data_IF_367132220860
#
_entry.id   IF_367132220860
#
_cell.length_a   1.000
_cell.length_b   1.000
_cell.length_c   1.000
_cell.angle_alpha   90.00
_cell.angle_beta   90.00
_cell.angle_gamma   90.00
#
_symmetry.space_group_name_H-M   'P 1'
#
loop_
_entity.id
_entity.type
_entity.pdbx_description
1 polymer ?
#
# COMPACT_ATOMS: atom_id res chain seq x y z
N UNK A 1 -27.50 -57.17 67.15
CA UNK A 1 -26.31 -56.25 66.60
C UNK A 1 -25.02 -56.91 66.74
N UNK A 2 -24.58 -57.64 65.79
CA UNK A 2 -23.24 -57.56 65.50
C UNK A 2 -22.45 -58.12 64.52
N UNK A 3 -21.45 -57.86 64.01
CA UNK A 3 -20.28 -58.28 63.39
C UNK A 3 -18.99 -57.45 62.76
N UNK A 4 -17.56 -57.94 63.29
CA UNK A 4 -16.90 -57.13 62.83
C UNK A 4 -16.30 -57.37 61.44
N UNK A 5 -15.24 -56.30 61.09
CA UNK A 5 -14.07 -56.51 60.30
C UNK A 5 -14.03 -57.52 59.07
N UNK A 6 -13.53 -57.07 58.05
CA UNK A 6 -12.98 -57.32 56.81
C UNK A 6 -12.42 -55.61 56.11
N UNK A 7 -11.12 -54.99 56.92
CA UNK A 7 -10.12 -55.88 55.93
C UNK A 7 -9.75 -55.03 54.70
N UNK A 8 -8.26 -54.06 54.52
CA UNK A 8 -7.66 -53.16 54.01
C UNK A 8 -7.60 -54.28 52.23
N UNK A 9 -8.17 -53.78 51.35
CA UNK A 9 -7.15 -53.46 50.05
C UNK A 9 -6.73 -52.29 49.41
N UNK A 10 -5.54 -51.77 49.98
CA UNK A 10 -4.45 -50.87 49.27
C UNK A 10 -4.03 -51.46 48.07
N UNK A 11 -4.75 -50.50 46.82
CA UNK A 11 -3.71 -50.76 45.66
C UNK A 11 -3.32 -49.32 45.56
N UNK A 12 -2.46 -49.15 46.25
CA UNK A 12 -1.05 -48.36 45.94
C UNK A 12 -0.31 -48.47 44.59
N UNK A 13 -0.55 -47.78 43.66
CA UNK A 13 0.68 -47.66 42.72
C UNK A 13 0.15 -46.23 42.08
N UNK A 14 1.58 -45.92 42.32
CA UNK A 14 1.99 -44.55 41.66
C UNK A 14 1.08 -43.59 41.19
N UNK A 15 1.39 -42.27 42.12
CA UNK A 15 2.46 -40.61 41.92
C UNK A 15 1.53 -39.82 42.62
N UNK A 16 2.51 -39.52 43.59
CA UNK A 16 2.49 -38.13 44.31
C UNK A 16 3.23 -36.78 43.23
N UNK A 17 1.89 -36.72 42.59
CA UNK A 17 2.06 -34.93 42.12
C UNK A 17 1.03 -34.15 43.23
N UNK A 18 0.55 -34.08 44.01
CA UNK A 18 0.26 -32.70 44.86
C UNK A 18 0.39 -31.53 43.62
N UNK A 19 -0.43 -30.68 43.32
CA UNK A 19 0.25 -30.01 42.56
C UNK A 19 0.23 -28.52 43.76
N UNK A 20 1.54 -27.84 43.22
CA UNK A 20 2.12 -26.77 44.18
C UNK A 20 0.62 -25.80 44.48
N UNK A 21 0.42 -26.08 45.61
CA UNK A 21 -0.74 -24.97 46.66
C UNK A 21 -0.38 -23.30 45.95
N UNK A 22 -0.20 -22.96 45.20
CA UNK A 22 -0.17 -21.62 44.43
C UNK A 22 -1.00 -20.48 45.68
N UNK A 23 -0.19 -20.12 46.39
CA UNK A 23 -0.93 -18.75 47.18
C UNK A 23 -1.82 -18.00 46.19
N UNK A 24 -3.11 -17.65 46.66
CA UNK A 24 -3.69 -16.81 45.82
C UNK A 24 -2.79 -15.44 46.16
N UNK A 25 -2.29 -15.00 44.68
CA UNK A 25 -2.00 -13.35 44.65
C UNK A 25 -3.01 -12.28 44.91
N UNK A 26 -2.39 -11.53 45.76
CA UNK A 26 -2.92 -10.63 46.88
C UNK A 26 -3.83 -9.84 45.97
N UNK A 27 -5.33 -9.35 46.89
CA UNK A 27 -6.01 -8.45 45.75
C UNK A 27 -5.64 -7.40 45.26
N UNK A 28 -5.57 -7.19 44.03
CA UNK A 28 -5.28 -6.23 42.83
C UNK A 28 -6.44 -6.22 41.56
N UNK A 29 -7.11 -7.05 42.22
CA UNK A 29 -8.34 -7.31 40.81
C UNK A 29 -8.53 -6.59 39.65
N UNK A 30 -7.47 -6.83 38.83
CA UNK A 30 -7.55 -6.45 37.46
C UNK A 30 -8.73 -7.30 36.71
N UNK A 31 -10.35 -6.76 36.54
CA UNK A 31 -11.28 -7.10 36.54
C UNK A 31 -11.20 -8.96 35.52
N UNK A 32 -11.37 -9.92 35.17
CA UNK A 32 -11.13 -11.07 34.34
C UNK A 32 -11.92 -10.80 32.58
N UNK A 33 -12.63 -9.69 33.08
CA UNK A 33 -13.39 -9.46 31.58
C UNK A 33 -12.58 -8.11 30.93
N UNK A 34 -11.99 -7.16 31.87
CA UNK A 34 -10.96 -6.52 31.42
C UNK A 34 -9.83 -6.98 30.91
N UNK A 35 -9.13 -7.91 31.30
CA UNK A 35 -7.83 -8.75 30.65
C UNK A 35 -8.19 -9.41 29.44
N UNK A 36 -9.17 -9.63 29.44
CA UNK A 36 -9.64 -10.20 27.63
C UNK A 36 -10.38 -9.30 26.80
N UNK A 37 -10.44 -8.11 27.39
CA UNK A 37 -10.76 -7.18 26.53
C UNK A 37 -9.81 -6.67 26.06
N UNK A 38 -8.78 -6.11 26.67
CA UNK A 38 -7.51 -5.79 26.57
C UNK A 38 -6.46 -6.79 25.51
N UNK A 39 -6.28 -8.30 25.89
CA UNK A 39 -5.90 -9.21 24.94
C UNK A 39 -6.43 -9.12 23.60
N UNK A 40 -8.25 -8.86 23.13
CA UNK A 40 -9.00 -8.83 21.67
C UNK A 40 -8.07 -6.89 21.26
N UNK A 41 -8.25 -5.90 22.07
CA UNK A 41 -7.88 -5.15 21.77
C UNK A 41 -6.74 -4.74 21.39
N UNK A 42 -5.17 -5.43 21.97
CA UNK A 42 -4.08 -5.39 21.68
C UNK A 42 -3.73 -5.82 20.34
N UNK A 43 -4.35 -7.07 20.15
CA UNK A 43 -4.79 -8.32 18.99
C UNK A 43 -4.93 -7.35 17.84
N UNK A 44 -6.28 -6.72 17.86
CA UNK A 44 -7.06 -5.60 17.03
C UNK A 44 -5.70 -4.57 16.78
N UNK A 45 -4.88 -3.88 17.28
CA UNK A 45 -4.18 -3.05 17.00
C UNK A 45 -2.61 -3.78 16.70
N UNK A 46 -2.14 -4.60 17.07
CA UNK A 46 -1.04 -5.09 16.87
C UNK A 46 -1.44 -5.23 15.07
N UNK A 47 -2.72 -6.02 14.38
CA UNK A 47 -3.05 -6.49 13.27
C UNK A 47 -2.86 -5.35 12.43
N UNK A 48 -3.48 -3.66 12.74
CA UNK A 48 -3.84 -3.05 12.33
C UNK A 48 -2.58 -1.87 12.32
N UNK A 49 -1.51 -2.05 12.96
CA UNK A 49 -0.53 -1.33 12.89
C UNK A 49 0.78 -2.10 12.24
N UNK A 50 0.59 -3.30 12.43
CA UNK A 50 1.47 -4.24 11.08
C UNK A 50 0.93 -3.76 10.04
N UNK A 51 -0.12 -3.67 9.29
CA UNK A 51 -0.56 -2.93 7.95
C UNK A 51 -0.24 -1.59 7.52
N UNK A 52 -0.41 -0.90 8.44
CA UNK A 52 0.30 0.61 8.35
C UNK A 52 1.40 0.55 8.54
N UNK A 53 2.66 0.21 8.68
CA UNK A 53 3.67 0.40 9.41
C UNK A 53 4.38 -0.73 7.58
N UNK A 54 3.59 -1.75 7.23
CA UNK A 54 3.97 -2.35 5.94
C UNK A 54 3.66 -1.23 5.17
N UNK A 55 2.58 -0.59 4.77
CA UNK A 55 1.82 0.26 3.34
C UNK A 55 3.15 1.67 3.57
N UNK A 56 2.93 2.15 4.75
CA UNK A 56 4.31 3.26 5.30
C UNK A 56 5.92 2.72 4.86
N UNK A 57 6.04 1.54 4.84
CA UNK A 57 7.76 1.27 4.43
C UNK A 57 7.72 0.91 2.71
N UNK A 58 6.69 0.52 2.54
CA UNK A 58 6.59 0.20 0.93
C UNK A 58 6.40 1.50 0.10
N UNK A 59 5.70 2.87 0.67
CA UNK A 59 5.62 3.66 0.05
C UNK A 59 6.89 4.51 -0.13
N UNK A 60 8.16 4.22 0.92
CA UNK A 60 9.70 4.75 1.22
C UNK A 60 10.06 3.97 0.20
N UNK A 61 10.65 2.72 0.53
CA UNK A 61 11.39 1.54 -0.20
C UNK A 61 10.85 0.93 -1.41
N UNK A 62 9.66 1.07 -1.62
CA UNK A 62 9.47 -0.08 -2.94
C UNK A 62 9.68 -1.87 -2.36
N UNK A 63 9.65 -1.97 -1.45
CA UNK A 63 9.77 -3.10 -0.89
C UNK A 63 9.10 -3.45 0.48
N UNK A 64 8.52 -4.79 0.39
CA UNK A 64 7.65 -5.35 1.58
C UNK A 64 8.69 -6.67 2.36
N UNK A 65 9.56 -6.05 3.49
CA UNK A 65 10.18 -6.98 4.39
C UNK A 65 9.07 -7.45 4.88
N UNK A 66 9.55 -8.78 4.36
CA UNK A 66 9.20 -10.31 5.53
C UNK A 66 9.29 -9.95 7.16
N UNK A 67 10.05 -9.12 7.87
CA UNK A 67 10.29 -9.33 8.75
C UNK A 67 9.73 -8.73 9.54
N UNK A 68 8.90 -7.42 9.00
CA UNK A 68 8.07 -6.81 9.65
C UNK A 68 6.81 -7.58 10.29
N UNK A 69 5.79 -8.28 9.32
CA UNK A 69 4.76 -9.31 9.46
C UNK A 69 5.20 -10.19 10.35
N UNK A 70 6.80 -10.89 10.77
CA UNK A 70 6.95 -11.78 11.70
C UNK A 70 7.31 -11.22 12.92
N UNK A 71 7.73 -9.94 13.24
CA UNK A 71 7.68 -9.27 14.65
C UNK A 71 6.20 -8.89 14.89
N UNK A 72 5.33 -8.60 14.49
CA UNK A 72 4.21 -8.50 15.01
C UNK A 72 3.15 -9.51 14.98
N UNK A 73 3.52 -10.74 14.40
CA UNK A 73 2.66 -12.28 14.95
C UNK A 73 3.36 -12.49 16.18
N UNK A 74 4.33 -11.75 16.54
CA UNK A 74 5.23 -11.79 17.72
C UNK A 74 3.95 -11.75 18.92
N UNK A 75 2.98 -10.98 19.08
CA UNK A 75 1.85 -10.50 20.06
C UNK A 75 0.61 -11.20 20.08
N UNK A 76 -0.01 -12.21 18.63
CA UNK A 76 -0.95 -13.46 18.91
C UNK A 76 -0.44 -14.59 19.75
N UNK A 77 1.18 -14.58 19.54
CA UNK A 77 2.12 -15.78 20.08
C UNK A 77 1.74 -15.32 21.49
N UNK A 78 2.46 -14.12 21.88
CA UNK A 78 2.50 -13.82 23.35
C UNK A 78 0.99 -14.05 23.91
N UNK A 79 -0.05 -13.33 23.52
CA UNK A 79 -1.40 -13.78 23.90
C UNK A 79 -1.94 -15.34 24.30
N UNK A 80 -0.99 -16.17 23.34
CA UNK A 80 -1.48 -17.31 23.68
C UNK A 80 -1.18 -18.15 24.46
N UNK A 81 0.76 -17.92 24.46
CA UNK A 81 1.60 -18.30 25.66
C UNK A 81 0.32 -17.34 26.60
N UNK A 82 0.22 -16.45 27.37
CA UNK A 82 -0.67 -15.51 28.10
C UNK A 82 -1.70 -16.62 28.90
N UNK A 83 -2.71 -16.77 28.12
CA UNK A 83 -3.97 -17.42 28.22
C UNK A 83 -3.58 -18.67 28.75
N UNK A 84 -2.30 -19.58 28.02
CA UNK A 84 -2.50 -20.88 28.29
C UNK A 84 -1.56 -20.90 30.11
N UNK A 85 -1.18 -20.12 30.42
CA UNK A 85 -0.50 -19.90 31.54
C UNK A 85 -1.28 -19.36 32.97
N UNK A 86 -1.58 -17.93 32.59
CA UNK A 86 -2.47 -17.26 33.35
C UNK A 86 -3.83 -17.14 33.87
N UNK A 87 -4.99 -17.90 32.74
CA UNK A 87 -6.00 -17.67 32.76
C UNK A 87 -6.79 -19.13 33.03
N UNK A 88 -6.23 -20.23 33.09
CA UNK A 88 -6.95 -21.41 34.02
C UNK A 88 -8.05 -22.09 32.80
N UNK A 89 -8.73 -23.36 33.19
CA UNK A 89 -8.93 -24.04 32.16
C UNK A 89 -10.91 -23.41 32.46
N UNK A 90 -10.81 -21.75 32.61
CA UNK A 90 -12.65 -21.69 32.76
C UNK A 90 -13.10 -21.46 31.15
N UNK A 91 -14.30 -21.87 30.84
CA UNK A 91 -14.91 -22.08 29.34
C UNK A 91 -14.68 -21.07 28.52
N UNK A 92 -14.41 -19.82 29.16
CA UNK A 92 -14.17 -18.64 27.84
C UNK A 92 -13.01 -18.60 27.25
N UNK A 93 -12.00 -19.42 27.69
CA UNK A 93 -10.56 -19.60 27.63
C UNK A 93 -10.53 -19.93 26.04
N UNK A 94 -11.27 -20.84 25.76
CA UNK A 94 -11.63 -21.36 24.11
C UNK A 94 -11.41 -20.85 22.93
N UNK A 95 -12.41 -19.80 23.68
CA UNK A 95 -12.89 -18.36 22.67
C UNK A 95 -12.02 -17.30 22.34
N UNK A 96 -10.93 -17.04 23.70
CA UNK A 96 -9.97 -16.44 23.74
C UNK A 96 -8.84 -16.91 22.98
N UNK A 97 -8.68 -18.61 22.75
CA UNK A 97 -7.75 -19.30 21.94
C UNK A 97 -8.05 -19.00 20.31
N UNK A 98 -9.07 -19.04 20.16
CA UNK A 98 -9.71 -19.28 18.63
C UNK A 98 -9.29 -17.75 18.34
N UNK A 99 -9.60 -16.99 19.05
CA UNK A 99 -9.66 -15.54 18.48
C UNK A 99 -7.91 -15.21 18.25
N UNK A 100 -6.87 -15.63 19.10
CA UNK A 100 -5.78 -15.41 19.12
C UNK A 100 -4.91 -16.46 17.77
N UNK A 101 -5.35 -17.73 17.52
CA UNK A 101 -5.46 -18.29 16.48
C UNK A 101 -5.76 -17.58 14.97
N UNK A 102 -7.23 -17.03 15.08
CA UNK A 102 -7.34 -16.79 13.91
C UNK A 102 -6.35 -15.02 13.70
N UNK A 103 -5.69 -14.55 14.52
CA UNK A 103 -5.15 -13.36 14.36
C UNK A 103 -4.05 -14.03 14.01
N UNK A 104 -2.99 -14.84 14.58
CA UNK A 104 -1.75 -15.50 13.78
C UNK A 104 -2.34 -16.17 12.75
N UNK A 105 -3.37 -16.83 12.31
CA UNK A 105 -3.45 -16.86 10.56
C UNK A 105 -3.86 -15.32 9.88
N UNK A 106 -4.15 -14.47 10.30
CA UNK A 106 -4.78 -13.43 9.90
C UNK A 106 -3.58 -12.41 9.77
N UNK A 107 -2.04 -12.91 10.27
CA UNK A 107 -1.07 -12.56 10.56
C UNK A 107 0.16 -13.17 9.13
N UNK A 108 -0.12 -14.52 9.49
CA UNK A 108 1.02 -15.22 8.19
C UNK A 108 0.10 -14.83 7.37
N UNK A 109 -1.45 -14.67 6.62
CA UNK A 109 -2.06 -13.92 5.56
C UNK A 109 -1.76 -12.76 5.10
N UNK A 110 -0.80 -12.24 6.57
CA UNK A 110 -0.40 -10.33 5.86
C UNK A 110 0.78 -10.65 5.64
N UNK A 111 1.48 -11.54 5.54
CA UNK A 111 3.11 -11.52 4.95
C UNK A 111 2.69 -11.86 3.50
N UNK A 112 1.68 -13.04 3.00
CA UNK A 112 1.45 -12.94 1.67
C UNK A 112 0.52 -12.78 0.92
N UNK A 113 -0.25 -11.57 1.46
CA UNK A 113 -1.12 -10.83 0.67
C UNK A 113 -0.10 -9.61 -0.14
N UNK A 114 -0.24 -9.29 -1.35
CA UNK A 114 -0.18 -7.91 -2.17
C UNK A 114 -0.28 -6.77 -1.08
N UNK A 115 0.40 -5.86 -0.41
CA UNK A 115 0.21 -4.65 -0.21
C UNK A 115 -0.99 -3.47 -1.02
N UNK A 116 -0.42 -3.73 -2.44
CA UNK A 116 -1.36 -3.60 -3.02
C UNK A 116 -3.01 -3.67 -3.36
N UNK A 117 -3.33 -4.82 -2.20
CA UNK A 117 -5.13 -5.00 -2.22
C UNK A 117 -6.25 -4.04 -1.35
N UNK A 118 -5.36 -3.16 -1.17
CA UNK A 118 -6.38 -1.95 -0.38
C UNK A 118 -5.92 -0.69 -1.55
N UNK A 119 -6.59 -0.44 -2.30
CA UNK A 119 -6.63 0.90 -3.54
C UNK A 119 -8.08 0.76 -3.33
N UNK A 120 -8.48 1.84 -2.33
CA UNK A 120 -9.66 3.19 -2.88
C UNK A 120 -9.56 3.56 -1.65
N UNK A 121 -8.79 5.16 -1.66
CA UNK A 121 -9.02 5.81 -1.02
C UNK A 121 -9.89 6.87 -1.14
N UNK A 122 -11.06 7.28 -0.32
CA UNK A 122 -11.88 8.79 -0.68
C UNK A 122 -11.13 10.07 -0.98
N UNK A 123 -9.96 10.04 -0.86
CA UNK A 123 -9.18 11.63 -1.02
C UNK A 123 -8.62 11.50 -2.31
N UNK A 124 -8.76 10.74 -3.48
CA UNK A 124 -8.43 10.62 -5.20
C UNK A 124 -7.24 10.58 -5.60
N UNK A 125 -6.45 9.65 -4.40
CA UNK A 125 -5.18 8.98 -4.45
C UNK A 125 -5.16 7.56 -5.40
N UNK A 126 -4.41 7.04 -6.00
CA UNK A 126 -4.47 5.23 -6.35
C UNK A 126 -2.84 5.61 -6.57
N UNK A 127 -2.25 4.25 -5.80
CA UNK A 127 -0.69 3.75 -5.90
C UNK A 127 -0.79 2.91 -6.61
N UNK A 128 -1.46 2.40 -7.37
CA UNK A 128 -1.31 1.01 -7.80
C UNK A 128 -0.88 1.23 -9.78
N UNK A 129 -0.64 0.64 -10.65
CA UNK A 129 -0.27 0.79 -12.08
C UNK A 129 -1.03 0.39 -13.50
N UNK A 130 -3.11 0.32 -12.46
CA UNK A 130 -3.61 0.10 -13.04
C UNK A 130 -3.69 1.17 -14.36
N UNK A 131 -3.77 2.40 -13.59
CA UNK A 131 -3.97 3.81 -14.46
C UNK A 131 -3.06 3.83 -15.22
N UNK A 132 -1.25 3.68 -14.96
CA UNK A 132 -0.16 3.71 -15.91
C UNK A 132 -0.41 2.63 -17.05
N UNK A 133 -0.96 1.21 -16.95
CA UNK A 133 -1.49 0.27 -17.74
C UNK A 133 -2.04 0.84 -18.70
N UNK A 134 -3.71 1.39 -17.92
CA UNK A 134 -4.62 2.11 -19.06
C UNK A 134 -3.97 3.11 -19.97
N UNK A 135 -3.19 4.00 -19.45
CA UNK A 135 -2.56 4.57 -20.25
C UNK A 135 -1.61 4.32 -21.47
N UNK A 136 -0.66 3.88 -21.03
CA UNK A 136 -0.03 2.13 -22.32
C UNK A 136 -0.78 2.11 -22.58
N UNK A 137 -2.02 1.15 -22.63
CA UNK A 137 -2.84 1.18 -23.61
C UNK A 137 -3.40 1.63 -24.86
N UNK A 138 -3.59 3.07 -24.24
CA UNK A 138 -4.33 4.09 -25.23
C UNK A 138 -3.02 4.80 -25.91
N UNK A 139 -2.18 4.96 -25.58
CA UNK A 139 -0.64 5.52 -26.39
C UNK A 139 0.03 4.47 -27.18
N UNK A 140 -0.24 2.96 -27.18
CA UNK A 140 0.19 1.93 -27.78
C UNK A 140 1.66 1.73 -27.19
N UNK A 141 2.08 2.02 -25.65
CA UNK A 141 3.07 2.08 -25.38
C UNK A 141 3.85 1.29 -24.40
N UNK A 142 4.61 -0.18 -24.06
CA UNK A 142 4.75 -0.83 -23.27
C UNK A 142 5.37 0.04 -22.36
N UNK A 143 4.64 0.62 -20.87
CA UNK A 143 5.28 0.65 -19.87
C UNK A 143 5.52 -0.23 -19.03
N UNK A 144 6.98 -0.12 -17.72
CA UNK A 144 7.10 -0.73 -17.19
C UNK A 144 5.98 -1.14 -15.93
N UNK A 145 5.94 -2.60 -15.39
CA UNK A 145 4.84 -2.49 -14.71
C UNK A 145 5.63 -2.74 -12.88
N UNK A 146 6.78 -2.35 -12.71
CA UNK A 146 7.36 -2.63 -11.74
C UNK A 146 7.65 -1.21 -10.82
N UNK A 147 7.27 -0.35 -9.54
CA UNK A 147 7.87 0.27 -9.51
C UNK A 147 7.26 1.28 -8.20
N UNK A 148 7.02 2.39 -8.48
CA UNK A 148 6.24 3.37 -7.16
C UNK A 148 5.34 4.01 -8.18
N UNK A 149 3.92 3.89 -8.17
CA UNK A 149 3.10 4.79 -9.19
C UNK A 149 2.26 5.66 -8.05
N UNK A 150 1.94 6.81 -8.34
CA UNK A 150 1.41 7.60 -7.19
C UNK A 150 -0.16 8.58 -8.87
N UNK A 151 -1.27 7.90 -8.92
CA UNK A 151 -2.24 8.95 -9.23
C UNK A 151 -2.52 9.67 -8.78
N UNK A 152 -2.99 11.06 -8.68
CA UNK A 152 -3.80 11.87 -8.16
C UNK A 152 -4.88 12.58 -9.05
N UNK A 153 -6.09 13.07 -8.97
CA UNK A 153 -7.66 13.51 -9.49
C UNK A 153 -7.09 14.61 -9.87
N UNK A 154 -7.89 15.64 -10.67
CA UNK A 154 -7.47 16.57 -11.22
C UNK A 154 -7.94 17.55 -10.06
N UNK A 155 -8.92 17.41 -9.04
CA UNK A 155 -9.61 18.11 -8.12
C UNK A 155 -8.25 18.22 -6.60
N UNK A 156 -7.88 16.93 -6.41
CA UNK A 156 -6.87 16.96 -5.92
C UNK A 156 -5.60 17.59 -5.75
N UNK A 157 -5.09 17.12 -7.05
CA UNK A 157 -3.76 18.00 -7.32
C UNK A 157 -3.78 19.45 -8.08
N UNK A 158 -5.34 19.42 -7.77
CA UNK A 158 -5.49 21.27 -8.27
C UNK A 158 -5.15 21.65 -6.52
N UNK A 159 -5.70 21.25 -5.38
CA UNK A 159 -5.64 21.61 -4.29
C UNK A 159 -4.35 21.76 -3.07
N UNK A 160 -3.80 20.58 -3.25
CA UNK A 160 -2.46 20.03 -2.41
C UNK A 160 -1.56 21.14 -2.89
N UNK A 161 -1.68 21.34 -3.90
CA UNK A 161 -0.34 21.90 -4.73
C UNK A 161 -0.40 23.60 -4.82
N UNK A 162 -1.09 23.68 -3.97
CA UNK A 162 -0.85 25.41 -3.41
C UNK A 162 0.66 26.16 -3.11
N UNK A 163 1.45 24.93 -2.53
CA UNK A 163 3.07 25.28 -2.30
C UNK A 163 4.09 24.45 -3.63
N UNK A 164 3.52 23.28 -3.92
CA UNK A 164 4.65 23.04 -5.44
C UNK A 164 4.19 23.07 -6.63
N UNK A 165 3.28 23.69 -6.56
CA UNK A 165 2.46 24.05 -8.24
C UNK A 165 3.37 25.83 -8.21
N UNK A 166 4.01 26.41 -7.40
CA UNK A 166 4.35 27.52 -7.81
C UNK A 166 5.37 27.15 -9.78
N UNK A 167 5.71 26.25 -10.23
CA UNK A 167 6.44 25.71 -11.46
C UNK A 167 5.13 25.69 -12.62
N UNK A 168 4.11 24.76 -12.33
CA UNK A 168 2.49 24.88 -13.25
C UNK A 168 1.96 26.32 -12.77
N UNK A 169 2.17 27.49 -12.09
CA UNK A 169 1.89 28.76 -12.23
C UNK A 169 1.09 28.99 -13.33
N UNK A 170 2.33 28.73 -14.44
CA UNK A 170 1.60 29.08 -15.96
C UNK A 170 0.76 27.91 -16.14
N UNK A 171 -0.32 27.36 -15.42
CA UNK A 171 -1.67 26.34 -16.42
C UNK A 171 -2.17 27.98 -16.93
N UNK A 172 -1.68 27.37 -19.01
CA UNK A 172 -2.01 28.94 -19.47
C UNK A 172 -3.59 29.07 -19.41
N UNK A 173 -4.01 30.27 -19.37
CA UNK A 173 -5.58 30.87 -19.30
C UNK A 173 -6.41 29.61 -20.57
N UNK A 174 -6.83 28.48 -19.87
CA UNK A 174 -7.59 27.77 -20.97
C UNK A 174 -7.45 25.87 -20.62
N UNK A 175 -6.43 25.27 -19.88
CA UNK A 175 -5.98 24.37 -19.64
C UNK A 175 -6.70 23.70 -18.34
N UNK A 176 -7.43 22.50 -18.58
CA UNK A 176 -7.87 21.93 -16.75
C UNK A 176 -7.23 20.58 -16.89
N UNK A 177 -6.55 20.21 -15.59
CA UNK A 177 -6.13 18.85 -15.42
C UNK A 177 -7.31 17.98 -14.88
N UNK A 178 -7.12 16.89 -15.58
CA UNK A 178 -7.72 15.78 -15.17
C UNK A 178 -7.24 14.76 -14.45
N UNK A 179 -5.86 14.41 -14.69
CA UNK A 179 -5.33 13.64 -13.99
C UNK A 179 -3.61 13.58 -13.51
N UNK A 180 -2.97 13.68 -12.69
CA UNK A 180 -1.26 13.73 -13.01
C UNK A 180 -0.97 12.31 -12.18
N UNK A 181 -0.05 11.44 -12.72
CA UNK A 181 0.31 10.54 -12.22
C UNK A 181 1.99 10.78 -12.32
N UNK A 182 2.62 10.80 -11.24
CA UNK A 182 4.00 10.13 -11.02
C UNK A 182 4.37 8.87 -10.38
N UNK A 183 5.84 8.45 -11.17
CA UNK A 183 6.14 6.91 -10.94
C UNK A 183 7.29 7.05 -11.22
N UNK A 184 8.24 6.28 -10.20
CA UNK A 184 9.51 6.04 -10.43
C UNK A 184 9.71 4.54 -10.29
N UNK A 185 10.54 3.86 -11.50
CA UNK A 185 10.65 2.94 -12.04
C UNK A 185 12.11 1.94 -11.10
N UNK A 186 12.05 0.84 -11.38
CA UNK A 186 13.27 0.19 -10.65
C UNK A 186 13.88 0.19 -11.84
N UNK A 187 15.51 0.19 -11.32
CA UNK A 187 16.51 0.17 -12.49
C UNK A 187 16.52 -0.66 -13.78
N UNK A 188 16.61 -1.98 -12.88
CA UNK A 188 16.33 -3.14 -14.40
C UNK A 188 15.14 -3.04 -15.28
N UNK A 189 14.66 -2.80 -14.66
CA UNK A 189 13.24 -2.21 -16.04
C UNK A 189 13.41 -0.78 -16.57
N UNK A 190 13.93 0.25 -15.66
CA UNK A 190 13.78 1.46 -16.36
C UNK A 190 15.01 1.45 -17.43
N UNK A 191 16.23 0.66 -17.43
CA UNK A 191 17.26 0.93 -18.59
C UNK A 191 16.74 0.47 -20.06
N UNK A 192 16.04 -1.02 -19.82
CA UNK A 192 15.17 -1.94 -20.91
C UNK A 192 13.79 -0.25 -21.61
N UNK A 193 13.52 0.17 -20.63
CA UNK A 193 12.45 1.31 -21.30
C UNK A 193 13.07 2.26 -21.90
N UNK A 194 14.34 2.80 -20.99
CA UNK A 194 15.05 3.42 -21.92
C UNK A 194 15.85 3.88 -23.09
N UNK A 195 15.81 1.88 -23.28
CA UNK A 195 16.60 2.00 -24.59
C UNK A 195 14.94 2.18 -25.80
N UNK A 196 14.17 1.27 -25.17
CA UNK A 196 13.05 1.47 -26.15
C UNK A 196 12.70 3.14 -26.32
N UNK A 197 12.88 4.08 -25.66
CA UNK A 197 12.23 5.07 -25.63
C UNK A 197 13.73 5.92 -26.17
N UNK A 198 14.75 5.78 -26.64
CA UNK A 198 15.95 6.47 -27.47
C UNK A 198 15.66 6.13 -28.82
N UNK A 199 15.28 4.93 -29.34
CA UNK A 199 14.78 4.45 -30.80
C UNK A 199 13.60 4.59 -30.93
N UNK A 200 12.81 5.63 -30.14
CA UNK A 200 11.51 5.66 -31.00
C UNK A 200 10.97 6.95 -31.39
N UNK A 201 10.47 7.08 -32.38
CA UNK A 201 10.53 8.48 -33.19
C UNK A 201 9.40 9.54 -32.37
N UNK A 202 8.87 9.09 -31.55
CA UNK A 202 7.48 9.10 -30.93
C UNK A 202 8.00 10.55 -29.61
N UNK A 203 9.11 10.04 -29.13
CA UNK A 203 9.55 10.63 -27.87
C UNK A 203 10.34 11.60 -28.29
N UNK A 204 10.08 12.70 -28.32
CA UNK A 204 10.84 14.60 -28.16
C UNK A 204 11.92 14.11 -26.89
N UNK A 205 13.21 14.93 -27.60
CA UNK A 205 13.93 15.15 -26.68
C UNK A 205 14.36 16.46 -26.26
N UNK A 206 14.01 17.56 -27.44
CA UNK A 206 13.84 18.60 -27.06
C UNK A 206 12.42 18.98 -27.80
N UNK A 207 11.82 20.08 -26.56
CA UNK A 207 10.52 20.66 -27.56
C UNK A 207 11.06 21.31 -28.34
N UNK A 208 9.94 21.66 -29.32
CA UNK A 208 10.06 22.71 -30.88
C UNK A 208 9.48 23.58 -29.99
N UNK A 209 9.92 25.01 -30.19
CA UNK A 209 9.28 26.58 -29.82
C UNK A 209 8.00 26.19 -30.80
N UNK A 210 7.80 25.60 -31.65
CA UNK A 210 6.38 25.74 -32.38
C UNK A 210 6.17 24.07 -32.81
N UNK A 211 5.12 23.49 -32.26
CA UNK A 211 4.16 22.28 -32.89
C UNK A 211 3.15 22.74 -33.98
N UNK A 212 3.02 22.41 -34.77
CA UNK A 212 2.24 22.81 -35.88
C UNK A 212 1.83 24.41 -35.95
N UNK A 213 2.42 25.35 -35.54
CA UNK A 213 2.34 26.88 -35.64
C UNK A 213 1.65 27.24 -34.56
N UNK A 214 1.48 26.62 -34.02
CA UNK A 214 1.01 27.20 -32.26
C UNK A 214 2.01 27.26 -31.72
N UNK A 215 2.23 28.24 -30.81
CA UNK A 215 3.22 28.48 -29.16
C UNK A 215 3.09 27.57 -28.65
N UNK A 216 4.18 26.30 -28.13
CA UNK A 216 4.11 25.57 -27.60
C UNK A 216 3.90 25.93 -26.15
N UNK A 217 2.45 25.80 -25.20
CA UNK A 217 2.17 26.18 -23.98
C UNK A 217 1.95 24.38 -23.71
N UNK A 218 3.30 23.71 -22.98
CA UNK A 218 3.56 22.84 -22.29
C UNK A 218 3.38 22.98 -20.55
N UNK A 219 2.63 22.31 -20.10
CA UNK A 219 3.03 22.34 -18.36
C UNK A 219 4.51 22.11 -18.43
N UNK A 220 5.24 22.92 -17.36
CA UNK A 220 6.61 23.21 -17.41
C UNK A 220 7.23 21.18 -16.81
N UNK A 221 7.96 21.36 -18.17
CA UNK A 221 8.99 19.96 -18.48
C UNK A 221 10.34 20.32 -18.32
N UNK A 222 10.81 21.28 -17.57
CA UNK A 222 12.03 20.85 -17.03
C UNK A 222 12.48 20.10 -16.11
N UNK A 223 13.44 19.25 -16.53
CA UNK A 223 13.94 18.35 -15.75
C UNK A 223 13.71 16.98 -16.25
N UNK A 224 12.63 17.14 -17.50
CA UNK A 224 12.88 15.32 -18.19
C UNK A 224 13.10 15.50 -19.74
N UNK A 225 14.08 14.47 -20.18
CA UNK A 225 15.11 14.28 -21.16
C UNK A 225 13.92 13.49 -22.14
N UNK A 226 12.50 12.98 -21.94
CA UNK A 226 11.83 12.58 -23.50
C UNK A 226 10.83 12.85 -22.68
N UNK A 227 10.03 13.64 -23.77
CA UNK A 227 8.60 14.58 -23.73
C UNK A 227 7.95 13.40 -25.12
N UNK A 228 6.58 13.22 -24.71
CA UNK A 228 5.17 12.88 -25.73
C UNK A 228 4.47 13.58 -25.70
N UNK A 229 3.39 14.08 -26.36
CA UNK A 229 1.90 14.61 -26.84
C UNK A 229 1.10 13.59 -27.30
N UNK A 230 0.14 13.18 -27.10
CA UNK A 230 -1.08 12.58 -27.25
C UNK A 230 -2.54 13.09 -27.17
N UNK A 231 -3.11 13.21 -29.11
CA UNK A 231 -4.09 14.24 -28.84
C UNK A 231 -5.21 12.75 -29.09
N UNK A 232 -6.31 12.72 -27.73
CA UNK A 232 -6.97 11.81 -27.27
C UNK A 232 -8.11 11.92 -28.55
N UNK A 233 -8.45 12.79 -29.10
CA UNK A 233 -9.58 12.92 -30.12
C UNK A 233 -9.16 12.47 -31.57
N UNK A 234 -7.53 12.74 -31.84
CA UNK A 234 -7.60 12.60 -33.25
C UNK A 234 -6.73 11.49 -33.25
N UNK A 235 -6.11 10.85 -32.11
CA UNK A 235 -5.03 9.50 -32.19
C UNK A 235 -3.23 10.47 -32.55
N UNK A 236 -3.55 11.55 -32.88
CA UNK A 236 -1.70 11.44 -33.17
C UNK A 236 -0.73 12.04 -32.00
N UNK A 237 0.36 11.89 -32.36
CA UNK A 237 1.38 12.23 -31.38
C UNK A 237 1.46 13.24 -32.04
N UNK A 238 2.61 13.75 -30.75
CA UNK A 238 3.05 15.48 -31.26
C UNK A 238 2.52 16.38 -32.29
N UNK A 239 0.70 16.50 -32.19
CA UNK A 239 0.17 17.45 -32.98
C UNK A 239 -0.75 18.25 -32.06
N UNK A 240 -0.93 19.40 -32.34
CA UNK A 240 -1.52 20.10 -31.64
C UNK A 240 -2.56 20.86 -32.76
N UNK A 241 -3.91 20.81 -32.39
CA UNK A 241 -5.33 21.26 -33.19
C UNK A 241 -5.05 22.56 -33.39
N UNK A 242 -5.30 23.48 -34.23
CA UNK A 242 -5.33 24.94 -34.58
C UNK A 242 -6.74 25.63 -33.69
N UNK A 243 -7.53 25.19 -33.99
CA UNK A 243 -8.94 25.48 -32.97
C UNK A 243 -9.70 24.51 -32.46
N UNK A 244 -10.34 24.42 -31.05
CA UNK A 244 -11.69 23.87 -30.26
C UNK A 244 -10.90 23.33 -29.11
N UNK A 245 -12.04 21.98 -28.57
CA UNK A 245 -11.30 21.73 -27.22
C UNK A 245 -10.96 20.22 -27.24
N UNK A 246 -9.70 20.20 -26.89
CA UNK A 246 -9.52 18.70 -27.26
C UNK A 246 -8.41 18.00 -25.57
N UNK A 247 -8.60 16.94 -25.23
CA UNK A 247 -8.33 16.33 -24.42
C UNK A 247 -6.65 15.44 -24.62
N UNK A 248 -5.20 16.19 -24.14
CA UNK A 248 -4.27 15.35 -23.81
C UNK A 248 -3.67 14.32 -23.06
N UNK A 249 -2.88 13.64 -23.02
CA UNK A 249 -1.81 13.35 -22.37
C UNK A 249 -0.82 13.83 -23.09
N UNK A 250 0.04 14.74 -21.75
CA UNK A 250 1.82 14.77 -21.98
C UNK A 250 2.49 13.73 -20.99
N UNK A 251 3.22 12.84 -21.67
CA UNK A 251 4.22 12.09 -20.93
C UNK A 251 5.27 12.20 -21.07
N UNK A 252 5.90 12.61 -19.90
CA UNK A 252 7.40 13.37 -19.37
C UNK A 252 8.43 12.15 -18.55
N UNK A 253 9.07 12.02 -19.27
CA UNK A 253 10.29 10.60 -18.45
C UNK A 253 11.63 11.46 -18.28
N UNK A 254 12.24 11.03 -16.98
CA UNK A 254 13.54 11.47 -16.90
C UNK A 254 14.31 10.00 -16.46
N UNK A 255 15.87 10.56 -16.89
CA UNK A 255 16.64 9.10 -17.17
C UNK A 255 17.49 8.70 -16.36
N UNK A 256 17.74 10.20 -15.68
CA UNK A 256 18.59 9.87 -14.67
C UNK A 256 18.10 9.40 -13.39
N UNK A 257 16.88 9.84 -13.04
CA UNK A 257 15.82 9.26 -11.81
C UNK A 257 14.94 8.19 -12.18
N UNK A 258 14.86 7.97 -13.29
CA UNK A 258 13.85 6.55 -13.66
C UNK A 258 12.43 7.08 -13.47
N UNK A 259 12.37 8.36 -13.63
CA UNK A 259 10.96 9.16 -13.56
C UNK A 259 9.93 9.09 -14.64
N UNK A 260 9.03 9.03 -14.44
CA UNK A 260 7.91 9.25 -15.75
C UNK A 260 6.60 9.74 -14.65
N UNK A 261 6.26 10.87 -15.50
CA UNK A 261 5.18 11.79 -15.13
C UNK A 261 4.53 11.93 -16.40
N UNK A 262 2.72 11.64 -16.32
CA UNK A 262 1.45 11.25 -17.33
C UNK A 262 0.69 11.98 -16.39
N UNK A 263 0.06 13.46 -17.10
CA UNK A 263 -0.07 14.24 -17.17
C UNK A 263 -1.68 14.12 -18.18
N UNK A 264 -2.74 14.26 -17.56
CA UNK A 264 -4.17 14.07 -18.65
C UNK A 264 -4.87 15.80 -18.56
N UNK A 265 -4.66 16.14 -19.48
CA UNK A 265 -5.58 17.39 -19.50
C UNK A 265 -6.59 17.76 -20.78
N UNK A 266 -7.71 18.55 -20.54
CA UNK A 266 -7.95 19.39 -22.05
C UNK A 266 -7.76 20.98 -22.00
N UNK A 267 -7.28 21.06 -23.13
CA UNK A 267 -6.80 21.93 -23.71
C UNK A 267 -7.94 22.89 -24.79
N UNK A 268 -8.86 24.36 -24.68
CA UNK A 268 -8.68 24.94 -26.03
C UNK A 268 -7.98 25.61 -26.70
N UNK A 269 -8.28 25.48 -27.69
CA UNK A 269 -6.79 26.59 -28.96
C UNK A 269 -8.12 27.58 -29.16
#
# INVERSE_FOLDING_TARGET
>A
MSKEKIENRIFNDGLNEQPPEFDPIPDGCRSPILMRIMLVVINIASFLFCRSFLQSWYGVHGSTPVWIPLVFLAVPLGSLFFIYYYMGKVGYERIMKTICIAFCALGVVNIFLPVHSFSVGSDGYSTDFSYVTSVGSVLGISFPSEGSATTVDGKTAERENRSRLTSLKSLIKGERILTCTDVIYFDEQAKNFEKSIAESPIWLKEIPDRLGGLAYSALDSSGYDYILFFNCDTKEFNFLPESGKYTFYQVMYNSQNHELRILKYTKKF
#
